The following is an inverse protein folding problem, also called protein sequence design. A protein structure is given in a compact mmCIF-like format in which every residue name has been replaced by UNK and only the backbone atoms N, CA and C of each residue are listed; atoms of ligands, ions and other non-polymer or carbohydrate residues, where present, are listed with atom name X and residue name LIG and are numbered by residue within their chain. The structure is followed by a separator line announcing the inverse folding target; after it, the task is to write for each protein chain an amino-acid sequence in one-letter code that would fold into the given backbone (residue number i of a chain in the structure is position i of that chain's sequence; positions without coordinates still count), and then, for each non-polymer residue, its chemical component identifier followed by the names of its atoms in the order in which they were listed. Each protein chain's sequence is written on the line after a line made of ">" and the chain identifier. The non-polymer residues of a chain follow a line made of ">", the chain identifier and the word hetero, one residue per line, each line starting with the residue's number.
data_IF_029903746900
#
_entry.id   IF_029903746900
#
_cell.length_a   1.000
_cell.length_b   1.000
_cell.length_c   1.000
_cell.angle_alpha   90.00
_cell.angle_beta   90.00
_cell.angle_gamma   90.00
#
_symmetry.space_group_name_H-M   'P 1'
#
loop_
_entity.id
_entity.type
_entity.pdbx_description
1 polymer ?
#
# COMPACT_ATOMS: atom_id res chain seq x y z
N UNK A 1 18.62 -37.93 3.07
CA UNK A 1 18.91 -36.39 3.32
C UNK A 1 18.39 -35.87 2.27
N UNK A 2 17.85 -34.70 1.61
CA UNK A 2 17.94 -33.22 1.10
C UNK A 2 17.89 -33.79 -0.73
N UNK A 3 16.68 -33.43 -0.80
CA UNK A 3 16.54 -32.10 -1.91
C UNK A 3 15.19 -31.54 -1.92
N UNK A 4 14.90 -30.14 -1.45
CA UNK A 4 14.10 -29.73 -0.62
C UNK A 4 13.61 -28.66 -2.05
N UNK A 5 13.43 -29.09 -3.37
CA UNK A 5 13.40 -28.33 -4.57
C UNK A 5 12.87 -26.98 -4.20
N UNK A 6 13.73 -25.75 -3.93
CA UNK A 6 13.46 -24.28 -3.53
C UNK A 6 12.29 -24.18 -4.45
N UNK A 7 11.04 -24.05 -4.35
CA UNK A 7 10.11 -23.59 -5.34
C UNK A 7 9.87 -22.41 -5.79
N UNK A 8 10.38 -21.97 -6.67
CA UNK A 8 10.34 -20.45 -7.21
C UNK A 8 9.25 -19.73 -6.75
N UNK A 9 9.34 -18.95 -5.85
CA UNK A 9 7.92 -18.22 -5.07
C UNK A 9 7.52 -17.15 -5.79
N UNK A 10 6.69 -18.16 -6.77
CA UNK A 10 5.76 -17.49 -7.70
C UNK A 10 4.99 -16.22 -7.03
N UNK A 11 5.58 -14.88 -7.32
CA UNK A 11 4.99 -13.41 -6.82
C UNK A 11 3.44 -12.76 -7.49
N UNK A 12 2.77 -13.27 -6.68
CA UNK A 12 0.97 -12.78 -7.24
C UNK A 12 0.80 -11.33 -6.33
N UNK A 13 0.96 -10.28 -7.27
CA UNK A 13 0.99 -9.00 -7.23
C UNK A 13 1.76 -8.64 -5.80
N UNK A 14 0.69 -8.20 -4.54
CA UNK A 14 2.07 -7.76 -3.42
C UNK A 14 2.50 -9.16 -2.57
N UNK A 15 2.21 -9.82 -3.05
CA UNK A 15 2.02 -11.57 -2.11
C UNK A 15 2.92 -12.02 -2.89
N UNK A 16 4.15 -12.78 -2.04
CA UNK A 16 4.88 -14.15 -1.77
C UNK A 16 4.51 -15.22 -1.61
N UNK A 17 3.79 -15.98 -2.62
CA UNK A 17 3.61 -17.45 -2.61
C UNK A 17 4.46 -18.37 -1.75
N UNK A 18 4.02 -18.94 -0.58
CA UNK A 18 4.69 -19.89 0.24
C UNK A 18 3.92 -21.24 -0.43
N UNK A 19 4.36 -22.68 0.43
CA UNK A 19 3.54 -23.67 0.61
C UNK A 19 2.32 -23.56 -0.05
N UNK A 20 1.63 -24.60 -1.01
CA UNK A 20 0.34 -25.35 -1.08
C UNK A 20 -0.43 -25.96 -0.11
N UNK A 21 -1.74 -26.16 0.09
CA UNK A 21 -2.62 -26.71 1.58
C UNK A 21 -3.06 -27.26 0.38
N UNK A 22 -2.96 -29.10 0.38
CA UNK A 22 -3.11 -29.83 -0.12
C UNK A 22 -5.06 -30.53 0.12
N UNK A 23 -5.22 -29.95 1.49
CA UNK A 23 -6.98 -30.37 1.86
C UNK A 23 -8.01 -29.80 0.79
N UNK A 24 -7.79 -28.49 0.52
CA UNK A 24 -8.65 -27.77 -0.25
C UNK A 24 -9.32 -28.37 -1.51
N UNK A 25 -8.41 -29.12 -2.51
CA UNK A 25 -8.38 -30.05 -3.23
C UNK A 25 -8.83 -28.96 -4.91
N UNK A 26 -8.80 -29.96 -5.97
CA UNK A 26 -9.19 -29.03 -7.17
C UNK A 26 -10.13 -28.51 -7.48
N UNK A 27 -10.91 -28.95 -7.28
CA UNK A 27 -12.73 -28.03 -7.17
C UNK A 27 -12.78 -26.34 -6.71
N UNK A 28 -11.96 -26.61 -5.71
CA UNK A 28 -12.19 -24.63 -5.09
C UNK A 28 -10.63 -24.39 -5.91
N UNK A 29 -9.99 -24.48 -6.41
CA UNK A 29 -8.77 -24.42 -6.62
C UNK A 29 -7.52 -24.68 -5.61
N UNK A 30 -6.66 -23.65 -5.37
CA UNK A 30 -5.33 -24.14 -4.24
C UNK A 30 -5.73 -22.49 -3.73
N UNK A 31 -4.97 -23.11 -2.30
CA UNK A 31 -5.02 -22.09 -1.15
C UNK A 31 -3.41 -22.37 -0.85
N UNK A 32 -2.87 -21.39 -0.35
CA UNK A 32 -1.37 -21.07 -0.39
C UNK A 32 -0.72 -20.38 1.19
N UNK A 33 0.17 -20.69 1.63
CA UNK A 33 1.11 -20.14 2.35
C UNK A 33 1.14 -18.18 1.70
N UNK A 34 1.04 -17.43 1.92
CA UNK A 34 1.37 -16.05 1.52
C UNK A 34 2.35 -15.12 2.47
N UNK A 35 3.02 -13.99 2.04
CA UNK A 35 3.79 -13.08 2.64
C UNK A 35 3.05 -11.59 2.19
N UNK A 36 2.39 -10.65 2.90
CA UNK A 36 2.50 -9.52 2.06
C UNK A 36 3.78 -8.70 2.16
N UNK A 37 4.69 -8.70 0.98
CA UNK A 37 5.70 -8.06 0.53
C UNK A 37 5.84 -6.93 1.48
N UNK A 38 5.33 -5.85 1.45
CA UNK A 38 5.44 -5.06 2.24
C UNK A 38 5.97 -4.65 3.58
N UNK A 39 4.34 -5.74 3.86
CA UNK A 39 4.61 -5.54 5.89
C UNK A 39 5.32 -7.12 5.96
N UNK A 40 5.77 -8.04 5.53
CA UNK A 40 6.12 -9.44 6.13
C UNK A 40 4.97 -10.09 6.25
N UNK A 41 3.70 -9.13 7.14
CA UNK A 41 2.66 -10.12 7.52
C UNK A 41 2.16 -11.46 6.91
N UNK A 42 2.01 -12.10 7.92
CA UNK A 42 1.46 -13.64 6.95
C UNK A 42 -0.18 -13.42 6.40
N UNK A 43 0.18 -14.19 5.15
CA UNK A 43 -1.29 -14.22 4.53
C UNK A 43 -1.67 -15.40 3.69
N UNK A 44 -2.74 -15.49 3.59
CA UNK A 44 -3.22 -16.84 2.14
C UNK A 44 -3.56 -16.27 1.00
N UNK A 45 -3.17 -17.13 0.12
CA UNK A 45 -3.88 -16.80 -1.27
C UNK A 45 -4.45 -18.11 -1.88
N UNK A 46 -5.57 -17.64 -1.92
CA UNK A 46 -6.61 -18.50 -3.38
C UNK A 46 -6.06 -18.28 -4.79
N UNK A 47 -6.09 -19.01 -5.35
CA UNK A 47 -5.61 -19.31 -7.08
C UNK A 47 -7.08 -20.21 -7.01
N UNK A 48 -7.94 -19.40 -8.20
CA UNK A 48 -9.25 -19.93 -8.46
C UNK A 48 -8.98 -20.84 -9.49
N UNK A 49 -9.77 -22.53 -9.54
CA UNK A 49 -9.49 -23.45 -10.37
C UNK A 49 -10.03 -22.95 -11.74
N UNK A 50 -10.02 -23.47 -13.00
CA UNK A 50 -10.03 -23.24 -14.42
C UNK A 50 -11.79 -23.07 -14.34
N UNK A 51 -12.56 -23.84 -13.52
CA UNK A 51 -13.67 -23.50 -13.69
C UNK A 51 -14.48 -22.02 -13.11
N UNK A 52 -13.46 -21.32 -12.76
CA UNK A 52 -13.92 -20.19 -12.13
C UNK A 52 -13.51 -18.73 -13.18
N UNK A 53 -13.97 -19.14 -14.42
CA UNK A 53 -13.69 -18.18 -15.61
C UNK A 53 -14.67 -16.56 -15.31
N UNK A 54 -15.41 -16.59 -14.45
CA UNK A 54 -16.37 -14.92 -13.93
C UNK A 54 -15.17 -14.08 -13.07
N UNK A 55 -14.10 -14.57 -12.49
CA UNK A 55 -13.11 -14.13 -11.94
C UNK A 55 -12.42 -12.64 -12.82
N UNK A 56 -13.11 -11.97 -13.56
CA UNK A 56 -12.69 -11.46 -14.37
C UNK A 56 -13.23 -10.06 -14.53
N UNK A 57 -12.44 -8.94 -14.15
CA UNK A 57 -12.74 -7.34 -14.83
C UNK A 57 -11.69 -6.95 -13.81
N UNK A 58 -10.74 -6.57 -13.61
CA UNK A 58 -9.95 -5.36 -12.75
C UNK A 58 -9.86 -6.00 -11.29
N UNK A 59 -8.85 -4.88 -10.46
CA UNK A 59 -8.20 -5.47 -9.48
C UNK A 59 -9.36 -5.00 -8.04
N UNK A 60 -9.72 -5.98 -7.60
CA UNK A 60 -10.64 -5.84 -6.19
C UNK A 60 -9.49 -5.70 -4.79
N UNK A 61 -10.15 -5.06 -3.52
CA UNK A 61 -9.51 -4.76 -2.45
C UNK A 61 -10.89 -4.59 -1.67
N UNK A 62 -10.99 -5.87 -1.11
CA UNK A 62 -12.10 -5.73 -0.06
C UNK A 62 -11.11 -6.19 1.39
N UNK A 63 -12.02 -4.80 2.39
CA UNK A 63 -11.43 -4.96 3.58
C UNK A 63 -12.71 -5.25 4.76
N UNK A 64 -12.54 -6.62 5.22
CA UNK A 64 -13.26 -6.76 6.18
C UNK A 64 -13.00 -6.05 7.84
N UNK A 65 -12.99 -5.52 8.51
CA UNK A 65 -12.75 -5.19 9.95
C UNK A 65 -13.50 -5.29 11.27
N UNK A 66 -12.91 -5.82 12.18
CA UNK A 66 -14.29 -6.17 13.16
C UNK A 66 -13.41 -5.25 14.73
N UNK A 67 -13.75 -4.57 14.95
CA UNK A 67 -13.17 -3.25 16.25
C UNK A 67 -13.45 -4.15 17.81
N UNK A 68 -12.72 -4.22 18.65
CA UNK A 68 -12.27 -4.62 19.65
C UNK A 68 -13.96 -4.39 20.45
N UNK A 69 -14.17 -5.62 21.26
CA UNK A 69 -15.90 -5.17 22.07
C UNK A 69 -16.74 -4.41 21.33
N UNK A 70 -17.16 -4.60 19.61
CA UNK A 70 -17.93 -4.26 18.76
C UNK A 70 -18.53 -5.39 18.53
N UNK A 71 -19.81 -6.02 18.34
CA UNK A 71 -20.04 -7.10 17.69
C UNK A 71 -20.19 -6.23 16.14
N UNK A 72 -20.34 -5.60 15.57
CA UNK A 72 -20.24 -4.58 14.12
C UNK A 72 -18.83 -5.60 13.47
N UNK A 73 -19.27 -5.72 12.22
CA UNK A 73 -18.59 -6.37 10.82
C UNK A 73 -18.33 -5.62 9.98
N UNK A 74 -17.80 -4.65 9.82
CA UNK A 74 -17.92 -3.74 8.55
C UNK A 74 -16.92 -4.15 7.18
N UNK A 75 -17.83 -3.84 6.29
CA UNK A 75 -16.76 -4.79 4.65
C UNK A 75 -16.90 -3.38 4.09
N UNK A 76 -16.03 -2.84 3.61
CA UNK A 76 -15.30 -1.97 2.98
C UNK A 76 -14.77 -2.16 1.60
N UNK A 77 -15.09 -1.34 0.32
CA UNK A 77 -14.52 -1.93 -0.85
C UNK A 77 -14.05 -0.78 -1.06
N UNK A 78 -12.24 -1.15 -0.84
CA UNK A 78 -11.09 -0.33 -1.13
C UNK A 78 -10.86 0.39 -2.70
N UNK A 79 -10.81 -0.66 -3.70
CA UNK A 79 -10.79 -0.96 -5.03
C UNK A 79 -11.14 -1.92 -5.68
N UNK A 80 -12.60 -1.25 -6.89
CA UNK A 80 -13.68 -2.15 -7.48
C UNK A 80 -13.62 -1.61 -8.77
N UNK A 81 -13.80 -3.14 -9.52
CA UNK A 81 -14.16 -2.46 -11.44
C UNK A 81 -15.17 -1.05 -10.81
N UNK A 82 -15.22 -0.43 -11.97
CA UNK A 82 -16.32 0.69 -12.95
C UNK A 82 -17.22 -0.81 -12.92
N UNK A 83 -18.60 -1.30 -12.40
CA UNK A 83 -19.88 -1.96 -12.60
C UNK A 83 -19.37 -3.44 -12.30
N UNK A 84 -18.67 -2.87 -11.19
CA UNK A 84 -18.68 -4.49 -10.60
C UNK A 84 -20.19 -4.97 -9.97
N UNK A 85 -20.54 -6.06 -9.86
CA UNK A 85 -22.00 -6.40 -9.34
C UNK A 85 -21.50 -6.35 -8.51
N UNK A 86 -22.15 -6.51 -7.02
CA UNK A 86 -22.34 -6.85 -5.93
C UNK A 86 -22.26 -8.75 -5.61
N UNK A 87 -22.85 -8.85 -6.21
CA UNK A 87 -23.21 -11.01 -6.79
C UNK A 87 -21.89 -11.62 -7.06
N UNK A 88 -20.68 -10.67 -7.93
CA UNK A 88 -19.04 -11.57 -7.88
C UNK A 88 -18.15 -10.87 -6.47
N UNK A 89 -18.70 -9.79 -5.65
CA UNK A 89 -18.35 -10.19 -4.23
C UNK A 89 -18.63 -11.28 -3.40
N UNK A 90 -19.72 -11.14 -3.48
CA UNK A 90 -20.33 -12.49 -2.83
C UNK A 90 -19.58 -13.79 -3.07
N UNK A 91 -19.48 -14.01 -4.49
CA UNK A 91 -19.20 -15.11 -4.63
C UNK A 91 -17.45 -15.09 -4.74
N UNK A 92 -16.73 -14.65 -4.67
CA UNK A 92 -15.57 -14.09 -3.61
C UNK A 92 -15.76 -15.14 -2.61
N UNK A 93 -16.73 -13.82 -1.54
CA UNK A 93 -16.60 -14.27 -0.02
C UNK A 93 -16.58 -15.81 -0.31
N UNK A 94 -17.63 -16.10 -0.37
CA UNK A 94 -18.25 -17.96 -1.01
C UNK A 94 -16.83 -18.86 -1.27
N UNK A 95 -16.65 -18.07 -1.80
CA UNK A 95 -15.22 -19.09 -2.56
C UNK A 95 -13.87 -19.31 -1.25
N UNK A 96 -14.06 -17.89 -0.85
CA UNK A 96 -12.80 -17.71 0.09
C UNK A 96 -13.06 -18.55 1.01
N UNK A 97 -14.27 -18.40 2.20
CA UNK A 97 -15.10 -19.16 3.06
C UNK A 97 -15.26 -20.63 2.54
N UNK A 98 -15.97 -21.13 1.83
CA UNK A 98 -15.34 -22.44 1.10
C UNK A 98 -14.01 -23.52 1.14
N UNK A 99 -13.32 -22.50 0.99
CA UNK A 99 -11.42 -22.90 0.61
C UNK A 99 -10.99 -23.05 2.08
N UNK A 100 -11.44 -21.55 3.03
CA UNK A 100 -10.37 -21.43 4.17
C UNK A 100 -11.33 -22.32 5.46
N UNK A 101 -12.45 -23.00 5.14
CA UNK A 101 -13.22 -24.22 6.04
C UNK A 101 -12.47 -25.41 5.55
N UNK A 102 -11.76 -25.52 4.87
CA UNK A 102 -10.91 -26.84 4.37
C UNK A 102 -9.93 -27.02 5.19
N UNK A 103 -9.58 -25.76 5.75
CA UNK A 103 -7.97 -25.66 6.15
C UNK A 103 -8.13 -25.13 7.39
N UNK A 104 -9.04 -24.70 7.86
CA UNK A 104 -9.16 -23.92 9.18
C UNK A 104 -8.72 -24.63 10.72
N UNK A 105 -9.09 -26.13 10.63
CA UNK A 105 -8.33 -26.75 11.43
C UNK A 105 -6.78 -27.23 11.33
N UNK A 106 -6.17 -26.60 10.23
CA UNK A 106 -4.89 -27.16 10.15
C UNK A 106 -4.02 -26.61 11.39
N UNK A 107 -3.53 -27.14 11.73
CA UNK A 107 -2.77 -26.86 12.95
C UNK A 107 -1.09 -26.09 12.31
N UNK A 108 -0.51 -26.14 11.10
CA UNK A 108 0.10 -25.62 10.51
C UNK A 108 -0.95 -24.03 9.62
N UNK A 109 -1.78 -23.92 9.22
CA UNK A 109 -2.41 -22.44 9.07
C UNK A 109 -2.01 -21.79 10.48
N UNK A 110 -2.85 -22.50 11.55
CA UNK A 110 -2.74 -21.99 12.79
C UNK A 110 -1.10 -20.98 13.21
N UNK A 111 -0.11 -22.20 13.35
CA UNK A 111 1.15 -21.68 13.15
C UNK A 111 1.66 -20.68 12.01
N UNK A 112 1.06 -20.09 11.04
CA UNK A 112 1.50 -19.72 9.63
C UNK A 112 0.69 -17.98 10.48
N UNK A 113 -0.27 -18.07 10.62
CA UNK A 113 -0.98 -16.83 11.06
C UNK A 113 0.08 -16.63 12.38
N UNK A 114 0.04 -17.44 13.55
CA UNK A 114 0.73 -17.25 14.88
C UNK A 114 2.11 -16.56 13.95
N UNK A 115 3.07 -16.77 13.19
CA UNK A 115 4.16 -16.77 12.78
C UNK A 115 4.80 -15.16 12.78
N UNK A 116 3.87 -13.92 12.33
CA UNK A 116 4.15 -12.54 12.80
C UNK A 116 5.00 -12.19 11.27
N UNK A 117 5.27 -11.35 11.44
CA UNK A 117 5.73 -10.25 10.22
C UNK A 117 7.46 -11.58 10.11
N UNK A 118 7.95 -11.69 8.75
CA UNK A 118 8.58 -12.48 7.97
C UNK A 118 9.67 -10.98 7.92
N UNK A 119 10.50 -10.68 8.38
CA UNK A 119 11.70 -8.82 8.20
C UNK A 119 12.35 -9.92 7.21
N UNK A 120 12.32 -9.09 6.24
CA UNK A 120 13.62 -9.59 4.93
C UNK A 120 14.82 -9.33 5.14
N UNK A 121 15.78 -10.50 4.90
CA UNK A 121 16.76 -10.66 5.79
C UNK A 121 17.63 -9.31 4.78
N UNK A 122 17.82 -8.23 5.54
CA UNK A 122 19.39 -7.45 4.79
C UNK A 122 20.70 -8.73 4.56
N UNK A 123 20.87 -9.75 4.90
CA UNK A 123 22.09 -10.60 4.60
C UNK A 123 22.02 -11.06 3.30
N UNK A 124 21.12 -11.01 2.40
CA UNK A 124 21.26 -11.24 0.65
C UNK A 124 21.66 -10.00 0.12
N UNK A 125 21.69 -8.63 0.79
CA UNK A 125 22.20 -7.80 0.07
C UNK A 125 23.79 -7.60 -0.26
N UNK A 126 23.86 -7.82 1.01
CA UNK A 126 25.55 -7.60 1.85
C UNK A 126 26.51 -8.84 1.16
N UNK A 127 26.14 -10.22 0.83
CA UNK A 127 26.72 -11.06 -0.03
C UNK A 127 27.72 -10.14 -1.42
N UNK A 128 26.79 -9.97 -2.02
CA UNK A 128 26.97 -8.93 -3.59
C UNK A 128 27.48 -8.02 -3.60
N UNK A 129 27.92 -7.22 -2.42
CA UNK A 129 28.37 -6.08 -1.91
C UNK A 129 29.75 -6.47 -2.08
N UNK A 130 30.15 -6.90 -1.12
CA UNK A 130 31.44 -7.52 -0.52
C UNK A 130 32.57 -8.82 -2.03
N UNK A 131 31.71 -8.73 -2.70
CA UNK A 131 32.47 -9.28 -3.78
C UNK A 131 33.00 -8.42 -4.80
N UNK A 132 31.93 -7.88 -4.95
CA UNK A 132 32.02 -6.54 -5.52
C UNK A 132 33.55 -5.40 -5.15
N UNK A 133 33.52 -5.29 -4.21
CA UNK A 133 34.55 -4.32 -3.14
C UNK A 133 36.17 -4.95 -3.08
N UNK A 134 36.44 -6.42 -3.54
CA UNK A 134 37.37 -7.15 -3.10
C UNK A 134 37.98 -6.81 -4.96
N UNK A 135 37.09 -7.28 -5.71
CA UNK A 135 37.53 -6.72 -6.92
C UNK A 135 37.86 -4.96 -7.22
N UNK A 136 37.53 -4.43 -6.59
CA UNK A 136 37.77 -3.13 -6.75
C UNK A 136 38.73 -2.63 -5.95
N UNK A 137 39.18 -3.18 -5.04
CA UNK A 137 40.65 -3.27 -4.18
C UNK A 137 42.00 -3.50 -4.51
N UNK A 138 41.50 -4.12 -5.77
CA UNK A 138 42.67 -5.02 -6.10
C UNK A 138 43.00 -4.36 -7.02
N UNK A 139 41.75 -3.54 -7.96
CA UNK A 139 41.96 -2.85 -9.06
C UNK A 139 42.94 -1.37 -8.70
N UNK A 140 42.52 -1.11 -7.83
CA UNK A 140 43.03 0.32 -7.25
C UNK A 140 44.17 0.08 -6.59
N UNK A 141 44.59 -0.91 -5.77
CA UNK A 141 45.70 -1.21 -5.50
C UNK A 141 46.96 -0.96 -6.86
N UNK A 142 46.72 -1.71 -7.89
CA UNK A 142 47.32 -1.24 -8.72
C UNK A 142 47.82 0.09 -9.65
N UNK A 143 46.53 0.75 -9.83
CA UNK A 143 46.60 1.97 -10.05
C UNK A 143 47.49 2.77 -9.09
N UNK A 144 47.83 2.84 -8.08
CA UNK A 144 48.68 4.18 -6.29
C UNK A 144 49.83 3.49 -6.80
N UNK A 145 50.43 2.54 -7.15
CA UNK A 145 51.87 2.07 -7.41
C UNK A 145 52.44 2.62 -8.68
N UNK A 146 51.50 3.37 -9.25
CA UNK A 146 52.29 4.22 -10.40
C UNK A 146 52.26 5.68 -10.48
N UNK A 147 51.51 6.38 -9.46
CA UNK A 147 51.66 7.74 -9.72
C UNK A 147 52.20 8.47 -7.65
N UNK A 148 53.42 7.99 -7.69
CA UNK A 148 54.20 8.59 -6.67
C UNK A 148 55.01 9.72 -6.94
N UNK A 149 54.63 10.57 -6.80
CA UNK A 149 55.24 11.71 -7.24
C UNK A 149 54.86 13.30 -6.49
N UNK A 150 54.92 13.79 -5.55
CA UNK A 150 54.57 14.83 -4.25
C UNK A 150 54.55 16.27 -4.85
N UNK A 151 54.03 17.23 -4.21
CA UNK A 151 53.48 17.50 -3.27
C UNK A 151 52.86 18.81 -2.98
N UNK A 152 51.91 19.15 -1.64
CA UNK A 152 51.65 20.79 -1.33
C UNK A 152 50.42 21.56 -2.30
N UNK A 153 49.61 22.34 -1.13
CA UNK A 153 48.97 22.91 0.23
C UNK A 153 47.92 23.38 0.24
N UNK A 154 46.58 23.06 1.49
CA UNK A 154 45.73 24.13 1.94
C UNK A 154 45.08 24.66 0.91
N UNK A 155 43.47 24.63 1.11
CA UNK A 155 42.90 25.44 2.58
C UNK A 155 41.51 25.37 2.66
N UNK A 156 40.97 25.19 3.94
CA UNK A 156 39.93 25.17 4.65
C UNK A 156 38.59 26.36 4.39
N UNK A 157 37.18 26.51 4.11
CA UNK A 157 36.36 25.74 5.33
C UNK A 157 35.27 25.41 5.09
N UNK A 158 34.47 24.55 6.90
CA UNK A 158 33.67 23.87 6.55
C UNK A 158 32.41 24.97 6.64
N UNK A 159 31.00 24.57 6.70
CA UNK A 159 30.30 24.73 7.73
C UNK A 159 29.25 23.45 7.68
N UNK A 160 28.69 23.12 9.25
CA UNK A 160 28.05 22.44 10.17
C UNK A 160 26.94 21.76 9.40
N UNK A 161 27.04 20.57 9.27
CA UNK A 161 25.62 19.88 9.14
C UNK A 161 24.98 18.75 10.05
N UNK A 162 24.68 19.34 11.23
CA UNK A 162 24.11 17.73 12.07
C UNK A 162 23.66 16.98 10.93
N UNK A 163 23.35 15.83 10.72
CA UNK A 163 22.53 14.80 10.32
C UNK A 163 22.14 13.73 11.22
N UNK A 164 21.76 13.65 12.16
CA UNK A 164 21.49 11.98 12.84
C UNK A 164 20.42 11.45 11.73
N UNK A 165 20.20 10.73 11.76
CA UNK A 165 19.18 9.70 10.62
C UNK A 165 18.61 8.88 11.47
N UNK A 166 17.97 8.85 12.71
CA UNK A 166 17.09 7.73 13.35
C UNK A 166 15.90 7.71 12.79
N UNK A 167 15.02 6.44 13.05
CA UNK A 167 13.87 5.92 12.06
C UNK A 167 12.98 7.16 12.21
N UNK A 168 12.35 6.71 10.28
CA UNK A 168 11.12 7.85 9.79
C UNK A 168 9.66 7.15 10.76
N UNK A 169 9.82 7.73 12.28
CA UNK A 169 8.70 7.71 13.28
C UNK A 169 7.62 5.92 13.35
N UNK A 170 7.27 5.78 14.08
CA UNK A 170 7.06 5.68 15.64
C UNK A 170 5.69 6.54 15.97
N UNK A 171 4.61 6.27 15.98
CA UNK A 171 3.06 7.05 16.48
C UNK A 171 3.16 6.61 17.37
N UNK A 172 3.12 7.70 17.96
CA UNK A 172 2.25 8.43 19.61
C UNK A 172 0.88 8.64 19.43
N UNK A 173 0.18 8.21 19.86
CA UNK A 173 -1.42 8.56 19.83
C UNK A 173 -1.69 10.20 19.40
N UNK A 174 -2.10 10.09 18.59
CA UNK A 174 -2.74 11.47 17.80
C UNK A 174 -2.97 11.78 16.68
N UNK A 175 -4.50 11.82 16.65
CA UNK A 175 -5.18 12.68 15.21
C UNK A 175 -5.06 11.96 13.80
N UNK A 176 -5.46 11.52 12.87
CA UNK A 176 -5.42 11.65 11.30
C UNK A 176 -5.21 13.40 11.60
N UNK A 177 -4.56 13.94 10.37
CA UNK A 177 -3.65 15.33 10.05
C UNK A 177 -4.42 15.97 8.78
N UNK A 178 -5.20 16.19 8.44
CA UNK A 178 -6.32 17.19 7.78
C UNK A 178 -4.73 17.90 6.89
N UNK A 179 -5.12 17.69 5.35
CA UNK A 179 -3.66 18.77 4.67
C UNK A 179 -4.24 20.12 4.54
N UNK A 180 -3.33 21.50 4.76
CA UNK A 180 -4.04 22.33 4.37
C UNK A 180 -4.02 23.29 3.06
N UNK A 181 -5.03 24.15 2.79
CA UNK A 181 -5.03 24.49 1.58
C UNK A 181 -3.64 24.91 0.77
N UNK A 182 -3.89 24.63 -0.08
CA UNK A 182 -2.14 24.99 -1.04
C UNK A 182 -2.55 26.28 -1.65
N UNK A 183 -1.49 27.17 -2.15
CA UNK A 183 -1.55 28.22 -1.66
C UNK A 183 -1.63 28.97 -3.57
N UNK A 184 -1.35 27.99 -4.41
CA UNK A 184 -2.01 27.59 -5.73
C UNK A 184 -2.92 26.49 -6.14
N UNK A 185 -4.11 26.93 -6.72
CA UNK A 185 -5.05 25.87 -7.30
C UNK A 185 -4.52 24.43 -8.06
N UNK A 186 -4.62 23.23 -7.59
CA UNK A 186 -4.40 21.95 -7.80
C UNK A 186 -4.66 21.92 -9.71
N UNK A 187 -3.90 21.29 -10.52
CA UNK A 187 -3.81 21.21 -11.87
C UNK A 187 -5.13 20.46 -12.13
N UNK A 188 -6.03 20.12 -11.26
CA UNK A 188 -6.79 19.50 -11.82
C UNK A 188 -8.52 19.83 -10.84
N UNK A 189 -8.15 20.74 -10.34
CA UNK A 189 -8.79 22.02 -9.65
C UNK A 189 -9.59 23.05 -10.74
N UNK A 190 -10.85 23.06 -10.14
CA UNK A 190 -11.73 24.47 -11.27
C UNK A 190 -10.73 25.52 -10.50
N UNK A 191 -10.70 26.06 -11.52
CA UNK A 191 -10.41 27.86 -10.88
C UNK A 191 -11.41 28.81 -11.00
N UNK A 192 -11.01 29.62 -10.25
CA UNK A 192 -11.79 30.90 -10.45
C UNK A 192 -12.32 31.60 -11.77
N UNK A 193 -13.68 31.80 -11.94
CA UNK A 193 -14.54 32.13 -11.00
C UNK A 193 -15.08 31.22 -11.09
N UNK A 194 -15.95 30.94 -9.73
CA UNK A 194 -16.62 29.67 -8.72
C UNK A 194 -17.89 29.90 -9.22
N UNK A 195 -18.70 29.08 -9.36
CA UNK A 195 -20.28 28.83 -9.08
C UNK A 195 -20.78 29.00 -8.11
N UNK A 196 -20.85 30.39 -7.41
CA UNK A 196 -21.62 30.62 -5.94
C UNK A 196 -23.23 30.06 -5.89
N UNK A 197 -23.68 30.36 -7.32
CA UNK A 197 -25.12 30.55 -7.46
C UNK A 197 -25.65 28.98 -7.59
N UNK A 198 -24.97 28.10 -7.76
CA UNK A 198 -25.37 26.36 -8.36
C UNK A 198 -24.73 25.24 -7.36
N UNK A 199 -23.86 25.63 -7.03
CA UNK A 199 -23.05 24.66 -6.25
C UNK A 199 -22.51 24.87 -4.71
N UNK A 200 -22.66 25.90 -4.06
CA UNK A 200 -22.22 26.52 -2.76
C UNK A 200 -20.00 26.30 -2.73
N UNK A 201 -20.38 27.14 -4.35
CA UNK A 201 -18.71 27.16 -4.40
C UNK A 201 -18.21 28.10 -3.65
N UNK A 202 -17.23 28.09 -2.87
CA UNK A 202 -16.27 29.19 -2.25
C UNK A 202 -14.36 29.03 -2.80
N UNK A 203 -14.38 30.70 -3.38
CA UNK A 203 -13.25 30.97 -4.24
C UNK A 203 -11.93 30.89 -2.86
N UNK A 204 -10.87 29.88 -3.00
CA UNK A 204 -9.75 30.38 -2.09
C UNK A 204 -8.41 29.91 -2.79
N UNK A 205 -7.52 30.97 -2.72
CA UNK A 205 -6.33 30.94 -3.21
C UNK A 205 -6.64 30.46 -4.87
N UNK A 206 -7.67 31.10 -5.25
CA UNK A 206 -8.40 31.10 -6.72
C UNK A 206 -8.47 29.60 -7.56
N UNK A 207 -8.66 28.73 -6.45
CA UNK A 207 -9.16 27.74 -6.59
C UNK A 207 -10.99 27.55 -5.78
N UNK A 208 -11.90 26.50 -6.72
CA UNK A 208 -13.12 26.73 -6.36
C UNK A 208 -12.93 25.13 -5.01
N UNK A 209 -13.78 25.81 -4.31
CA UNK A 209 -13.76 25.01 -3.51
C UNK A 209 -15.29 24.82 -2.91
N UNK A 210 -15.54 23.50 -1.78
CA UNK A 210 -17.17 23.21 -1.07
C UNK A 210 -16.74 22.99 0.23
N UNK A 211 -17.38 24.17 0.87
CA UNK A 211 -17.42 23.86 2.00
C UNK A 211 -18.07 22.60 2.70
N UNK A 212 -17.87 21.38 3.91
CA UNK A 212 -18.27 20.77 4.07
C UNK A 212 -19.19 20.73 5.59
N UNK A 213 -20.11 20.65 6.26
CA UNK A 213 -20.91 20.39 7.19
C UNK A 213 -20.23 20.19 8.28
N UNK A 214 -18.91 19.29 7.95
CA UNK A 214 -18.08 18.33 9.05
C UNK A 214 -16.71 19.40 9.86
N UNK A 215 -16.66 19.82 11.26
CA UNK A 215 -15.85 20.34 11.72
C UNK A 215 -14.64 19.26 12.37
N UNK A 216 -13.40 20.22 12.00
CA UNK A 216 -11.84 19.09 12.82
C UNK A 216 -12.62 18.26 13.85
N UNK A 217 -11.75 16.81 13.01
CA UNK A 217 -10.23 16.94 12.72
C UNK A 217 -10.86 16.72 11.18
N UNK A 218 -10.53 17.24 9.90
CA UNK A 218 -10.83 16.85 8.61
C UNK A 218 -10.17 15.27 8.45
N UNK A 219 -11.46 14.91 7.25
CA UNK A 219 -10.21 13.36 7.10
C UNK A 219 -9.11 13.71 6.07
N UNK A 220 -8.19 12.59 6.11
CA UNK A 220 -6.94 12.73 5.00
C UNK A 220 -6.64 13.61 3.78
N UNK A 221 -8.28 13.18 3.21
CA UNK A 221 -8.43 13.87 2.15
C UNK A 221 -9.11 15.34 1.80
N UNK A 222 -9.43 15.70 2.80
CA UNK A 222 -10.18 17.38 3.16
C UNK A 222 -9.23 18.00 3.36
N UNK A 223 -8.88 19.02 2.51
CA UNK A 223 -8.57 20.96 3.42
C UNK A 223 -8.82 21.11 4.70
N UNK A 224 -8.23 21.45 5.67
CA UNK A 224 -8.53 22.27 6.49
C UNK A 224 -7.79 23.58 6.56
N UNK A 225 -9.29 24.43 6.57
CA UNK A 225 -8.81 25.83 6.41
C UNK A 225 -9.66 26.79 7.91
N UNK A 226 -9.05 27.79 8.36
CA UNK A 226 -10.06 28.49 9.13
C UNK A 226 -11.18 27.99 10.04
N UNK A 227 -10.46 26.27 10.57
CA UNK A 227 -11.57 25.67 11.31
C UNK A 227 -12.86 24.78 10.71
N UNK A 228 -12.63 24.75 9.12
CA UNK A 228 -13.90 24.07 8.45
C UNK A 228 -12.91 23.43 7.17
N UNK A 229 -13.63 22.09 7.06
CA UNK A 229 -13.25 21.17 5.98
C UNK A 229 -13.58 21.34 4.75
N UNK A 230 -12.98 21.63 3.98
CA UNK A 230 -12.66 21.56 2.26
C UNK A 230 -12.82 20.42 1.20
N UNK A 231 -13.62 20.50 0.45
CA UNK A 231 -12.85 19.63 -1.52
C UNK A 231 -12.83 20.35 -2.19
N UNK A 232 -12.07 20.12 -2.94
CA UNK A 232 -11.54 21.21 -4.33
C UNK A 232 -12.67 20.46 -5.25
N UNK A 233 -13.10 21.70 -6.08
CA UNK A 233 -13.93 21.49 -7.21
C UNK A 233 -13.00 20.80 -8.40
N UNK A 234 -13.42 19.57 -8.81
CA UNK A 234 -13.08 19.78 -10.19
C UNK A 234 -13.10 20.23 -11.69
N UNK A 235 -11.71 20.25 -12.56
CA UNK A 235 -12.17 21.35 -13.63
C UNK A 235 -13.09 20.53 -14.52
N UNK A 236 -13.18 19.57 -14.14
CA UNK A 236 -14.42 18.80 -15.15
C UNK A 236 -15.54 18.69 -14.29
N UNK A 237 -16.29 19.22 -14.70
CA UNK A 237 -17.60 19.76 -13.79
C UNK A 237 -18.34 18.56 -14.84
N UNK A 238 -18.33 17.54 -14.28
CA UNK A 238 -19.45 16.51 -14.83
C UNK A 238 -21.08 16.58 -14.14
N UNK A 239 -22.05 16.12 -15.34
CA UNK A 239 -22.80 16.29 -15.20
C UNK A 239 -23.78 15.74 -13.81
N UNK A 240 -24.63 16.51 -13.03
CA UNK A 240 -24.67 16.20 -11.68
C UNK A 240 -24.84 14.79 -11.47
N UNK A 241 -25.05 13.93 -11.18
CA UNK A 241 -26.35 12.89 -10.90
C UNK A 241 -27.46 13.33 -10.35
N UNK A 242 -28.30 12.92 -11.35
CA UNK A 242 -29.19 13.26 -10.69
C UNK A 242 -30.21 12.24 -9.40
N UNK A 243 -30.67 12.46 -8.50
CA UNK A 243 -30.88 11.82 -7.24
C UNK A 243 -31.77 10.84 -7.87
N UNK A 244 -31.74 9.10 -8.13
CA UNK A 244 -32.80 8.68 -8.03
C UNK A 244 -33.82 8.68 -6.88
N UNK A 245 -35.22 9.24 -7.44
CA UNK A 245 -35.48 9.24 -6.22
C UNK A 245 -36.47 7.89 -5.55
N UNK A 246 -36.36 7.80 -4.29
CA UNK A 246 -37.30 6.41 -3.89
C UNK A 246 -38.73 6.27 -4.51
#
# INVERSE_FOLDING_TARGET
>A
MADKKEQALTRTGPFRLGRKFDEVGPDLGHLYESWHVPTGQPAVTLRPGDRMHWLHRGPWELIISCEHDSPDVSLRLGKAPPFAPPTQMMDLLVLMNASFRRVEDSPRLHAHFASGPVKASRKAWASRALAGAAALALGLGLWFHITARAPSSLDRPCPTGNFSLDAPSLINSGTPIAYPIPKQPFRNQAKAPCKIQKQLEVEINGGCWVELAQRPPCAEDRAEHEGKCYLPVSKDRGHPPQAVQP
#
